data_IF_582047799739
#
_entry.id   IF_582047799739
#
_cell.length_a   1.000
_cell.length_b   1.000
_cell.length_c   1.000
_cell.angle_alpha   90.00
_cell.angle_beta   90.00
_cell.angle_gamma   90.00
#
_symmetry.space_group_name_H-M   'P 1'
#
loop_
_entity.id
_entity.type
_entity.pdbx_description
1 polymer ?
#
# COMPACT_ATOMS: atom_id res chain seq x y z
N UNK A 1 -21.33 3.76 -1.03
CA UNK A 1 -21.43 4.51 -0.01
C UNK A 1 -21.34 3.79 1.34
N UNK A 2 -21.85 3.40 1.62
CA UNK A 2 -21.93 2.19 3.36
C UNK A 2 -20.19 2.04 3.08
N UNK A 3 -19.50 1.74 2.53
CA UNK A 3 -17.54 1.74 2.64
C UNK A 3 -17.41 2.50 3.53
N UNK A 4 -17.36 4.16 2.59
CA UNK A 4 -17.02 4.97 2.67
C UNK A 4 -17.44 5.36 4.53
N UNK A 5 -18.67 5.05 4.81
CA UNK A 5 -19.07 5.54 6.24
C UNK A 5 -18.80 4.80 7.52
N UNK A 6 -18.00 3.36 7.32
CA UNK A 6 -17.79 2.50 7.58
C UNK A 6 -16.17 2.73 8.00
N UNK A 7 -15.48 3.75 6.93
CA UNK A 7 -13.94 3.66 6.62
C UNK A 7 -13.75 4.97 7.83
N UNK A 8 -14.55 6.15 7.56
CA UNK A 8 -14.47 7.07 8.21
C UNK A 8 -15.44 6.80 9.67
N UNK A 9 -16.17 6.05 10.20
CA UNK A 9 -16.66 5.68 11.73
C UNK A 9 -15.50 4.85 12.34
N UNK A 10 -14.77 4.00 11.70
CA UNK A 10 -13.13 3.40 12.43
C UNK A 10 -12.23 4.34 12.41
N UNK A 11 -11.99 5.34 11.60
CA UNK A 11 -10.71 6.74 12.01
C UNK A 11 -11.83 7.19 13.36
N UNK A 12 -13.20 7.35 13.49
CA UNK A 12 -13.54 8.51 14.47
C UNK A 12 -13.47 7.24 16.32
N UNK A 13 -14.01 6.30 15.71
CA UNK A 13 -13.24 5.58 16.69
C UNK A 13 -12.07 5.56 17.51
N UNK A 14 -11.26 5.30 16.78
CA UNK A 14 -9.51 5.19 16.63
C UNK A 14 -9.14 5.91 17.45
N UNK A 15 -9.57 7.12 16.72
CA UNK A 15 -9.04 8.83 17.17
C UNK A 15 -9.46 9.35 18.75
N UNK A 16 -10.86 8.58 18.78
CA UNK A 16 -11.30 9.01 20.20
C UNK A 16 -10.76 8.28 21.39
N UNK A 17 -9.88 7.16 20.97
CA UNK A 17 -9.60 6.15 22.19
C UNK A 17 -8.65 6.61 22.59
N UNK A 18 -8.41 5.97 23.90
CA UNK A 18 -7.40 6.11 24.43
C UNK A 18 -6.31 5.31 23.98
N UNK A 19 -4.49 6.27 23.68
CA UNK A 19 -3.37 5.36 23.31
C UNK A 19 -3.40 3.96 24.18
N UNK A 20 -3.14 3.51 23.18
CA UNK A 20 -2.76 1.54 23.95
C UNK A 20 -2.23 0.59 22.94
N UNK A 21 -1.78 -0.62 23.56
CA UNK A 21 -1.25 -1.49 22.67
C UNK A 21 -1.91 -2.62 22.13
N UNK A 22 -1.89 -3.36 21.33
CA UNK A 22 -1.23 -3.40 20.25
C UNK A 22 -1.29 -1.74 19.30
N UNK A 23 -0.77 -1.38 18.71
CA UNK A 23 -0.89 -0.19 17.98
C UNK A 23 -2.09 -0.26 16.58
N UNK A 24 -2.91 0.73 16.95
CA UNK A 24 -3.97 0.94 15.74
C UNK A 24 -5.33 -0.19 15.63
N UNK A 25 -5.79 -0.59 17.42
CA UNK A 25 -6.56 -1.25 17.79
C UNK A 25 -7.37 0.02 18.80
N UNK A 26 -8.69 -0.19 18.38
CA UNK A 26 -9.83 0.87 19.52
C UNK A 26 -10.71 -0.38 20.24
N UNK A 27 -10.77 0.24 22.01
CA UNK A 27 -11.46 -0.86 22.31
C UNK A 27 -12.82 -0.05 22.51
N UNK A 28 -12.97 1.24 21.41
CA UNK A 28 -14.90 1.84 21.29
C UNK A 28 -15.38 1.01 20.69
N UNK A 29 -14.56 0.17 19.88
CA UNK A 29 -15.61 -1.14 19.34
C UNK A 29 -15.62 -2.47 19.50
N UNK A 30 -16.56 -2.78 19.67
CA UNK A 30 -16.06 -4.48 20.42
C UNK A 30 -15.52 -4.95 22.01
N UNK A 31 -15.38 -4.00 23.29
CA UNK A 31 -15.24 -3.81 24.29
C UNK A 31 -15.33 -5.37 24.90
N UNK A 32 -14.53 -5.80 25.66
CA UNK A 32 -13.27 -5.34 26.01
C UNK A 32 -11.92 -5.95 24.95
N UNK A 33 -12.39 -6.60 24.01
CA UNK A 33 -11.46 -6.93 23.37
C UNK A 33 -10.62 -6.14 22.27
N UNK A 34 -11.73 -4.89 22.08
CA UNK A 34 -11.17 -3.73 20.74
C UNK A 34 -11.46 -4.53 19.66
N UNK A 35 -10.98 -3.60 18.35
CA UNK A 35 -11.52 -4.00 16.81
C UNK A 35 -9.71 -3.07 16.66
N UNK A 36 -9.01 -3.75 15.41
CA UNK A 36 -8.02 -3.25 15.21
C UNK A 36 -8.73 -2.32 13.69
N UNK A 37 -7.86 -1.05 13.30
CA UNK A 37 -8.17 -0.10 12.29
C UNK A 37 -8.18 -1.03 10.95
N UNK A 38 -7.55 -2.34 10.80
CA UNK A 38 -7.51 -2.71 9.43
C UNK A 38 -8.83 -3.25 9.30
N UNK A 39 -9.50 -4.03 10.08
CA UNK A 39 -10.73 -4.08 9.97
C UNK A 39 -11.94 -3.45 9.47
N UNK A 40 -12.03 -1.84 9.59
CA UNK A 40 -12.60 -0.90 9.36
C UNK A 40 -12.04 -0.23 8.41
N UNK A 41 -11.31 -1.13 7.72
CA UNK A 41 -10.73 -0.22 6.09
C UNK A 41 -10.42 1.34 6.23
N UNK A 42 -9.63 1.63 7.34
CA UNK A 42 -9.20 3.12 7.49
C UNK A 42 -8.09 2.94 7.21
N UNK A 43 -7.30 2.42 6.60
CA UNK A 43 -5.65 3.01 5.70
C UNK A 43 -4.92 2.68 7.50
N UNK A 44 -4.79 1.59 8.15
CA UNK A 44 -4.18 1.66 9.36
C UNK A 44 -2.80 2.44 9.40
N UNK A 45 -1.65 2.24 8.45
CA UNK A 45 -0.84 3.54 8.56
C UNK A 45 -1.28 4.72 8.78
N UNK A 46 -2.01 5.12 7.69
CA UNK A 46 -2.31 6.29 7.88
C UNK A 46 -2.94 7.05 9.34
N UNK A 47 -3.91 6.53 9.35
CA UNK A 47 -4.38 5.98 10.85
C UNK A 47 -3.85 5.92 12.67
N UNK A 48 -3.13 5.41 11.99
CA UNK A 48 -1.68 5.59 13.38
C UNK A 48 -1.01 6.62 13.19
N UNK A 49 -0.67 6.87 11.76
CA UNK A 49 0.25 8.23 12.14
C UNK A 49 -0.36 9.33 11.81
N UNK A 50 -2.01 9.69 11.65
CA UNK A 50 -2.36 10.83 12.19
C UNK A 50 -3.19 11.09 13.33
N UNK A 51 -2.82 9.81 14.09
CA UNK A 51 -4.01 9.78 15.21
C UNK A 51 -3.33 10.99 16.62
N UNK A 52 -1.97 11.08 16.33
CA UNK A 52 -1.15 12.32 17.41
C UNK A 52 -1.69 13.66 17.05
N UNK A 53 -1.84 13.87 15.56
CA UNK A 53 -2.18 14.80 15.32
C UNK A 53 -3.75 15.24 15.30
N UNK A 54 -4.25 14.11 15.70
CA UNK A 54 -5.69 14.34 15.45
C UNK A 54 -6.21 15.45 16.54
N UNK A 55 -5.83 15.57 17.92
CA UNK A 55 -6.60 16.51 18.98
C UNK A 55 -5.90 17.90 18.53
N UNK A 56 -5.19 18.02 17.12
CA UNK A 56 -4.23 19.62 16.87
C UNK A 56 -5.48 19.91 15.39
N UNK A 57 -6.40 19.07 14.70
CA UNK A 57 -6.80 19.02 13.61
C UNK A 57 -7.85 18.90 13.81
N UNK A 58 -8.85 19.47 14.98
CA UNK A 58 -10.05 19.31 15.09
C UNK A 58 -11.11 18.37 14.99
N UNK A 59 -12.14 18.34 15.14
CA UNK A 59 -12.84 16.94 15.35
C UNK A 59 -13.66 16.03 14.01
N UNK A 60 -13.33 17.38 13.15
CA UNK A 60 -13.58 17.13 11.69
C UNK A 60 -12.63 15.96 10.46
N UNK A 61 -11.69 16.12 11.17
CA UNK A 61 -10.63 16.14 10.30
C UNK A 61 -10.54 14.27 9.56
N UNK A 62 -10.27 14.12 8.69
CA UNK A 62 -10.19 12.93 7.75
C UNK A 62 -9.11 12.98 6.68
N UNK A 63 -8.06 11.86 6.31
CA UNK A 63 -7.13 11.92 5.46
C UNK A 63 -7.74 11.03 4.20
N UNK A 64 -8.96 10.71 4.16
CA UNK A 64 -9.33 9.70 2.97
C UNK A 64 -9.25 10.28 1.29
N UNK A 65 -9.68 11.69 1.56
CA UNK A 65 -9.38 12.81 0.23
C UNK A 65 -8.16 12.98 0.41
N UNK A 66 -7.55 13.60 1.23
CA UNK A 66 -6.06 13.49 0.62
C UNK A 66 -5.26 12.23 0.68
N UNK A 67 -5.18 11.11 0.80
CA UNK A 67 -4.79 9.79 0.02
C UNK A 67 -5.58 9.55 -1.42
N UNK A 68 -6.27 9.49 -1.53
CA UNK A 68 -7.62 9.23 -2.91
C UNK A 68 -6.81 10.42 -4.05
N UNK A 69 -6.31 11.39 -3.60
CA UNK A 69 -5.63 12.12 -4.43
C UNK A 69 -3.79 11.91 -4.98
N UNK A 70 -3.31 11.43 -3.65
CA UNK A 70 -1.96 10.82 -3.54
C UNK A 70 -2.34 9.45 -4.53
N UNK A 71 -3.03 8.48 -4.24
CA UNK A 71 -3.40 7.11 -5.15
C UNK A 71 -3.59 7.75 -6.67
N UNK A 72 -4.45 8.78 -6.90
CA UNK A 72 -4.35 9.35 -8.16
C UNK A 72 -2.59 9.57 -9.21
N UNK A 73 -2.11 10.36 -8.28
CA UNK A 73 -0.71 11.07 -8.29
C UNK A 73 0.17 9.57 -8.63
N UNK A 74 0.33 8.61 -7.69
CA UNK A 74 1.13 7.83 -7.64
C UNK A 74 0.69 6.47 -8.87
N UNK A 75 -0.66 6.48 -8.92
CA UNK A 75 -0.76 5.68 -10.31
C UNK A 75 -0.84 6.14 -11.54
N UNK A 76 -0.37 7.34 -11.24
CA UNK A 76 -0.36 8.01 -13.28
C UNK A 76 1.40 7.92 -12.97
N UNK A 77 1.83 8.45 -11.89
CA UNK A 77 3.67 8.34 -12.13
C UNK A 77 3.87 7.07 -12.12
N UNK A 78 3.84 5.92 -11.13
CA UNK A 78 4.30 4.67 -11.77
C UNK A 78 3.94 4.35 -12.90
N UNK A 79 2.53 4.40 -13.47
CA UNK A 79 2.58 3.80 -15.05
C UNK A 79 2.98 4.89 -16.13
N UNK A 80 3.61 5.94 -15.36
CA UNK A 80 4.71 6.39 -16.61
C UNK A 80 5.81 6.18 -16.32
N UNK A 81 6.40 5.98 -15.16
CA UNK A 81 7.67 4.88 -14.75
C UNK A 81 7.71 3.79 -15.97
N UNK A 82 6.83 2.96 -15.65
CA UNK A 82 6.65 1.25 -15.46
C UNK A 82 6.31 1.56 -17.47
N UNK A 83 5.69 2.39 -18.08
CA UNK A 83 5.63 2.58 -19.56
C UNK A 83 6.65 3.44 -20.45
N UNK A 84 7.64 4.19 -19.04
CA UNK A 84 8.56 4.65 -19.81
C UNK A 84 10.23 3.67 -20.16
N UNK A 85 9.92 2.04 -19.19
CA UNK A 85 10.88 1.39 -19.89
C UNK A 85 10.75 0.71 -21.23
N UNK A 86 9.64 1.32 -21.83
CA UNK A 86 10.04 0.78 -23.59
C UNK A 86 10.18 2.32 -24.28
N UNK A 87 10.75 2.60 -25.44
CA UNK A 87 11.33 3.04 -26.07
C UNK A 87 9.93 4.47 -26.29
N UNK A 88 10.36 5.76 -26.54
CA UNK A 88 9.41 6.81 -26.77
C UNK A 88 8.81 7.86 -25.51
N UNK A 89 8.29 8.50 -26.09
CA UNK A 89 7.73 9.54 -24.92
C UNK A 89 6.21 9.21 -24.78
N UNK A 90 5.68 8.95 -26.23
CA UNK A 90 3.81 8.56 -26.00
C UNK A 90 3.67 7.81 -24.98
N UNK A 91 4.57 6.51 -25.26
CA UNK A 91 3.71 5.25 -24.07
C UNK A 91 3.45 5.27 -22.31
N UNK A 92 4.59 6.83 -22.06
CA UNK A 92 4.76 7.18 -20.59
C UNK A 92 3.49 7.84 -19.91
N UNK A 93 3.37 9.05 -21.24
CA UNK A 93 2.29 9.91 -20.72
C UNK A 93 0.79 8.96 -21.22
N UNK A 94 0.46 8.74 -22.37
CA UNK A 94 -0.25 7.46 -22.81
C UNK A 94 -0.78 6.59 -21.38
N UNK A 95 0.02 5.81 -20.85
CA UNK A 95 0.08 4.73 -19.56
C UNK A 95 -0.26 5.91 -18.21
N UNK A 96 0.22 6.55 -18.50
CA UNK A 96 -0.21 7.73 -17.11
C UNK A 96 -1.76 8.33 -17.10
N UNK A 97 -2.46 8.60 -18.08
CA UNK A 97 -3.30 8.80 -18.65
C UNK A 97 -4.35 7.84 -18.32
N UNK A 98 -4.17 6.41 -19.08
CA UNK A 98 -5.10 4.93 -19.38
C UNK A 98 -5.18 4.79 -17.62
N UNK A 99 -4.20 4.65 -17.04
CA UNK A 99 -3.88 4.04 -15.79
C UNK A 99 -4.76 5.19 -14.35
N UNK A 100 -4.66 6.32 -14.64
CA UNK A 100 -5.00 7.51 -13.84
C UNK A 100 -6.67 7.56 -13.74
N UNK A 101 -7.16 7.13 -15.33
CA UNK A 101 -8.28 7.45 -15.66
C UNK A 101 -9.12 5.87 -15.25
N UNK A 102 -8.12 5.15 -15.16
CA UNK A 102 -9.22 3.91 -15.09
C UNK A 102 -10.32 3.75 -14.57
N UNK A 103 -11.77 3.04 -14.63
CA UNK A 103 -12.52 3.10 -14.11
C UNK A 103 -12.40 2.47 -12.35
N UNK A 104 -11.90 1.02 -12.82
CA UNK A 104 -11.76 0.65 -11.10
C UNK A 104 -11.09 1.57 -10.59
N UNK A 105 -10.04 2.31 -10.30
CA UNK A 105 -9.56 3.20 -9.91
C UNK A 105 -10.57 4.42 -9.33
N UNK A 106 -11.27 4.80 -10.72
CA UNK A 106 -12.20 5.86 -9.99
C UNK A 106 -13.38 5.20 -9.25
N UNK A 107 -14.12 3.91 -9.11
CA UNK A 107 -15.07 3.47 -8.16
C UNK A 107 -14.35 2.88 -7.28
N UNK A 108 -12.92 3.02 -7.21
CA UNK A 108 -12.60 2.62 -5.35
C UNK A 108 -12.28 3.88 -4.52
N UNK A 109 -12.07 4.87 -5.60
CA UNK A 109 -11.86 6.37 -4.74
C UNK A 109 -12.97 6.02 -4.46
N UNK A 110 -14.15 6.13 -4.87
CA UNK A 110 -15.74 6.88 -4.06
C UNK A 110 -16.01 5.88 -3.36
N UNK A 111 -15.86 4.35 -3.47
CA UNK A 111 -16.60 3.61 -2.83
C UNK A 111 -16.10 2.94 -1.76
N UNK A 112 -14.52 2.22 -1.89
CA UNK A 112 -13.37 1.94 -1.14
C UNK A 112 -12.33 2.56 -0.76
N UNK A 113 -12.19 3.50 -0.19
CA UNK A 113 -10.86 4.34 -0.48
C UNK A 113 -9.33 3.83 -0.30
N UNK A 114 -9.20 2.19 0.51
CA UNK A 114 -8.30 2.14 0.66
C UNK A 114 -8.09 1.08 -0.12
N UNK A 115 -8.65 0.21 -0.85
CA UNK A 115 -8.11 -0.37 -2.18
C UNK A 115 -7.83 0.63 -3.55
N UNK A 116 -8.12 1.56 -3.04
CA UNK A 116 -7.51 2.80 -4.35
C UNK A 116 -5.98 2.71 -4.24
N UNK A 117 -5.61 2.38 -3.71
CA UNK A 117 -3.63 1.91 -3.49
C UNK A 117 -3.00 0.72 -4.16
N UNK A 118 -4.10 0.76 -5.97
CA UNK A 118 -3.41 0.02 -6.64
C UNK A 118 -1.81 0.41 -7.19
N UNK A 119 -1.52 1.70 -7.34
CA UNK A 119 -0.05 2.36 -7.59
C UNK A 119 0.66 1.22 -6.95
N UNK A 120 0.09 0.69 -5.74
CA UNK A 120 1.34 -0.58 -5.09
C UNK A 120 2.09 -1.72 -5.95
N UNK A 121 0.63 -1.93 -6.68
CA UNK A 121 1.16 -3.36 -7.68
C UNK A 121 1.70 -2.48 -8.57
N UNK A 122 1.68 -1.72 -9.57
CA UNK A 122 2.14 -0.85 -10.77
C UNK A 122 4.05 -0.50 -10.19
N UNK A 123 3.99 -0.43 -9.10
CA UNK A 123 5.27 0.71 -8.55
C UNK A 123 6.04 -1.19 -8.43
N UNK A 124 5.47 -2.22 -7.51
CA UNK A 124 6.11 -3.94 -7.44
C UNK A 124 6.72 -3.96 -8.81
N UNK A 125 5.79 -3.81 -9.97
CA UNK A 125 6.21 -4.42 -11.39
C UNK A 125 7.18 -3.78 -11.91
N UNK A 126 7.27 -1.96 -11.55
CA UNK A 126 8.46 -0.93 -12.04
C UNK A 126 9.66 -1.48 -11.18
N UNK A 127 9.35 -1.75 -10.03
CA UNK A 127 10.76 -2.20 -9.14
C UNK A 127 11.18 -3.79 -9.75
N UNK A 128 10.21 -4.28 -9.98
CA UNK A 128 10.88 -5.82 -10.48
C UNK A 128 11.56 -5.85 -11.95
N UNK A 129 10.86 -5.02 -13.10
CA UNK A 129 11.88 -4.70 -14.29
C UNK A 129 13.12 -3.67 -13.81
N UNK A 130 13.29 -2.71 -13.05
CA UNK A 130 14.57 -2.44 -13.15
C UNK A 130 15.49 -3.44 -12.31
N UNK A 131 14.99 -3.68 -11.22
CA UNK A 131 16.05 -5.05 -10.90
C UNK A 131 16.71 -5.86 -11.61
N UNK A 132 15.40 -6.47 -12.25
CA UNK A 132 16.11 -7.64 -13.57
C UNK A 132 16.95 -6.82 -14.53
N UNK A 133 16.82 -5.41 -15.36
CA UNK A 133 17.69 -5.18 -16.08
C UNK A 133 19.00 -4.76 -15.39
N UNK A 134 19.18 -4.39 -14.23
CA UNK A 134 20.27 -3.82 -13.55
C UNK A 134 20.65 -5.91 -12.79
N UNK A 135 20.35 -6.57 -13.06
CA UNK A 135 20.89 -7.95 -12.32
C UNK A 135 20.48 -8.17 -11.04
N UNK A 136 19.90 -7.43 -10.18
CA UNK A 136 19.68 -7.43 -8.54
C UNK A 136 18.64 -8.25 -8.37
N UNK A 137 18.84 -8.94 -7.29
CA UNK A 137 17.84 -9.46 -6.20
C UNK A 137 16.56 -8.79 -5.68
N UNK A 138 17.07 -7.73 -5.19
CA UNK A 138 16.00 -6.99 -4.69
C UNK A 138 16.39 -5.75 -4.53
N UNK A 139 15.69 -4.68 -4.68
CA UNK A 139 15.52 -3.42 -4.18
C UNK A 139 15.18 -2.45 -2.62
N UNK A 140 16.00 -1.71 -2.13
CA UNK A 140 14.87 -1.16 -0.39
C UNK A 140 13.39 -1.19 -1.19
N UNK A 141 12.85 -0.39 -2.63
CA UNK A 141 11.98 -0.03 -3.09
C UNK A 141 11.07 -1.15 -2.64
N UNK A 142 11.39 -2.45 -3.52
CA UNK A 142 10.21 -3.38 -3.05
C UNK A 142 10.24 -3.85 -1.52
N UNK A 143 10.77 -3.65 -0.71
CA UNK A 143 10.97 -3.91 0.56
C UNK A 143 9.92 -3.15 1.19
N UNK A 144 10.20 -1.58 0.38
CA UNK A 144 8.88 -0.71 1.22
C UNK A 144 8.13 -0.92 0.32
N UNK A 145 7.60 -1.25 -0.50
CA UNK A 145 6.42 -1.29 -0.79
C UNK A 145 5.76 -2.50 -0.30
N UNK A 146 6.15 -3.19 0.12
CA UNK A 146 5.34 -4.64 0.89
C UNK A 146 5.39 -4.44 1.93
N UNK A 147 5.92 -3.45 2.84
CA UNK A 147 5.22 -2.85 3.88
C UNK A 147 4.52 -2.14 4.19
N UNK A 148 4.19 -1.11 3.00
CA UNK A 148 3.13 -0.47 2.54
C UNK A 148 2.08 -0.75 2.19
N UNK A 149 1.90 -1.81 1.37
CA UNK A 149 0.89 -2.77 1.54
C UNK A 149 0.31 -2.91 2.83
N UNK A 150 1.08 -4.25 3.34
CA UNK A 150 0.58 -4.19 4.48
C UNK A 150 -0.65 -3.19 5.36
N UNK A 151 0.18 -1.77 5.45
CA UNK A 151 0.22 -0.46 6.46
C UNK A 151 -1.01 -0.12 5.32
N UNK A 152 -1.54 -0.47 4.64
CA UNK A 152 -2.95 0.21 3.54
C UNK A 152 -3.91 -0.44 3.56
N UNK A 153 -3.89 -1.69 2.90
CA UNK A 153 -4.52 -2.71 3.02
C UNK A 153 -4.19 -4.35 2.58
N UNK A 154 -4.87 -5.54 3.34
CA UNK A 154 -3.96 -6.37 3.41
C UNK A 154 -3.69 -7.25 2.25
N UNK A 155 -4.95 -6.26 1.23
CA UNK A 155 -5.35 -7.49 -0.31
C UNK A 155 -4.00 -7.00 -1.26
N UNK A 156 -3.87 -5.95 -0.77
CA UNK A 156 -2.27 -5.61 -1.83
C UNK A 156 -0.66 -6.30 -1.46
N UNK A 157 -0.95 -6.64 -0.32
CA UNK A 157 0.02 -7.97 0.40
C UNK A 157 0.08 -8.75 -0.78
N UNK A 158 -0.57 -9.80 -0.94
CA UNK A 158 -0.67 -11.44 -2.05
C UNK A 158 0.13 -10.58 -3.14
N UNK A 159 -0.05 -9.94 -3.84
CA UNK A 159 -0.43 -9.33 -5.21
C UNK A 159 1.29 -8.63 -5.44
N UNK A 160 2.14 -7.93 -4.45
CA UNK A 160 3.36 -7.38 -4.29
C UNK A 160 4.27 -8.42 -4.25
N UNK A 161 3.45 -8.98 -3.35
CA UNK A 161 4.86 -10.51 -2.67
C UNK A 161 4.85 -11.19 -3.58
N UNK A 162 3.83 -11.55 -5.00
CA UNK A 162 3.79 -12.51 -5.63
C UNK A 162 4.79 -11.93 -6.64
N UNK A 163 4.80 -10.44 -7.01
CA UNK A 163 5.99 -9.89 -8.14
C UNK A 163 7.29 -10.25 -7.52
N UNK A 164 7.46 -9.84 -6.19
CA UNK A 164 8.86 -9.63 -5.40
C UNK A 164 9.20 -11.66 -5.83
N UNK A 165 8.00 -12.31 -5.34
CA UNK A 165 8.97 -13.35 -5.25
C UNK A 165 9.21 -13.97 -6.69
N UNK A 166 8.34 -13.31 -7.53
CA UNK A 166 9.29 -13.74 -9.23
C UNK A 166 10.14 -13.36 -9.34
N UNK A 167 10.60 -12.09 -8.87
CA UNK A 167 11.73 -11.47 -8.87
C UNK A 167 12.89 -12.40 -8.06
N UNK A 168 12.46 -12.61 -6.71
CA UNK A 168 13.74 -13.71 -6.53
C UNK A 168 14.15 -15.06 -6.64
N UNK A 169 12.95 -15.59 -7.20
CA UNK A 169 12.73 -16.79 -8.40
C UNK A 169 13.77 -16.57 -9.13
N UNK A 170 13.35 -15.72 -9.87
CA UNK A 170 13.93 -15.77 -11.07
C UNK A 170 15.52 -15.65 -11.22
N UNK A 171 15.95 -14.66 -9.84
CA UNK A 171 17.51 -14.20 -10.18
C UNK A 171 18.12 -15.78 -9.06
N UNK A 172 17.16 -16.61 -7.99
CA UNK A 172 17.89 -17.54 -7.67
C UNK A 172 18.34 -18.73 -8.70
N UNK A 173 17.82 -18.64 -9.54
CA UNK A 173 17.94 -20.08 -10.70
C UNK A 173 18.69 -19.20 -11.83
N UNK A 174 18.60 -18.11 -12.49
CA UNK A 174 19.86 -17.77 -12.98
C UNK A 174 21.33 -17.63 -12.51
N UNK A 175 21.04 -16.96 -10.95
CA UNK A 175 22.96 -16.89 -10.49
C UNK A 175 23.42 -18.14 -9.57
N UNK A 176 22.26 -19.15 -9.75
CA UNK A 176 22.16 -20.14 -8.34
C UNK A 176 22.57 -20.07 -7.50
N UNK A 177 22.37 -19.09 -6.50
CA UNK A 177 22.08 -18.28 -5.29
C UNK A 177 20.89 -18.08 -4.18
N UNK A 178 20.48 -19.04 -3.44
CA UNK A 178 19.63 -19.11 -3.19
C UNK A 178 19.31 -18.37 -1.18
N UNK A 179 20.59 -18.83 -1.07
CA UNK A 179 20.37 -17.59 0.29
C UNK A 179 20.12 -16.31 0.51
N UNK A 180 20.87 -15.54 -0.30
CA UNK A 180 20.37 -13.95 0.04
C UNK A 180 18.83 -13.59 -0.48
N UNK A 181 18.22 -13.67 -1.63
CA UNK A 181 16.74 -13.95 -2.18
C UNK A 181 15.96 -14.31 -0.51
N UNK A 182 16.33 -15.93 -0.03
CA UNK A 182 15.47 -16.19 0.58
C UNK A 182 15.70 -15.67 2.64
N UNK A 183 16.69 -14.81 2.33
CA UNK A 183 16.83 -14.06 3.63
C UNK A 183 16.22 -12.49 3.79
N UNK A 184 16.51 -12.05 2.55
CA UNK A 184 15.33 -10.98 1.45
C UNK A 184 13.89 -10.90 2.08
N UNK A 185 13.15 -12.14 1.94
CA UNK A 185 12.11 -12.72 1.47
C UNK A 185 11.46 -12.80 3.23
N UNK A 186 12.13 -13.50 3.77
CA UNK A 186 11.91 -13.75 5.19
C UNK A 186 11.75 -12.43 6.30
N UNK A 187 13.26 -11.61 5.66
CA UNK A 187 13.00 -10.10 6.51
C UNK A 187 12.09 -9.47 6.29
N UNK A 188 11.25 -9.83 5.16
CA UNK A 188 10.88 -8.61 3.95
C UNK A 188 9.22 -9.38 5.33
N UNK A 189 8.80 -10.84 5.04
CA UNK A 189 7.68 -11.60 6.04
C UNK A 189 7.91 -11.23 7.48
N UNK A 190 8.89 -10.92 7.80
CA UNK A 190 8.92 -10.34 9.49
C UNK A 190 8.33 -9.33 9.73
N UNK A 191 9.05 -7.86 9.05
CA UNK A 191 8.41 -6.80 9.17
C UNK A 191 6.79 -6.88 8.97
N UNK A 192 6.52 -7.66 7.89
CA UNK A 192 5.08 -7.19 7.60
C UNK A 192 4.42 -8.20 8.76
N UNK A 193 4.53 -9.31 9.42
CA UNK A 193 4.36 -9.42 10.05
C UNK A 193 3.93 -8.89 11.50
N UNK A 194 4.74 -8.39 11.85
CA UNK A 194 4.86 -7.16 13.22
C UNK A 194 4.13 -5.90 13.11
N UNK A 195 3.29 -5.74 11.59
CA UNK A 195 2.73 -4.56 11.63
C UNK A 195 1.28 -4.23 11.54
#
# INVERSE_FOLDING_TARGET
>A
EKDIQQHYAGWLFYRGSAPGWPLGVTQAINAPQGVSVAYTDSIPLLAVLCRPLAAALGGTFQYFGWFTLVCFALQGGFAALLCGLFEGLAAPLAGSLVFAASPILLERAFRHTSLGAQWLVLAALYGYFVCRRQSRFASRGLFVINILAVGIHPYFLPMTYAVTLALLLEYAVKQRQWLRPALFLGGNMLCSAAL
#
